data_IF_785889911652
#
_entry.id   IF_785889911652
#
_cell.length_a   1.000
_cell.length_b   1.000
_cell.length_c   1.000
_cell.angle_alpha   90.00
_cell.angle_beta   90.00
_cell.angle_gamma   90.00
#
_symmetry.space_group_name_H-M   'P 1'
#
loop_
_entity.id
_entity.type
_entity.pdbx_description
1 polymer ?
#
# COMPACT_ATOMS: atom_id res chain seq x y z
N UNK A 1 -16.54 5.84 3.34
CA UNK A 1 -16.64 4.62 3.78
C UNK A 1 -14.90 4.10 4.01
N UNK A 2 -14.56 3.38 4.98
CA UNK A 2 -12.69 2.87 5.03
C UNK A 2 -12.34 1.89 3.80
N UNK A 3 -13.54 1.48 3.61
CA UNK A 3 -13.45 0.48 2.65
C UNK A 3 -13.45 1.07 0.35
N UNK A 4 -14.39 2.08 0.58
CA UNK A 4 -14.42 2.93 -0.53
C UNK A 4 -13.12 3.59 -0.97
N UNK A 5 -12.62 4.69 0.34
CA UNK A 5 -11.40 4.75 0.26
C UNK A 5 -10.79 4.54 -0.66
N UNK A 6 -10.34 3.05 0.13
CA UNK A 6 -8.81 2.02 -0.44
C UNK A 6 -9.34 1.84 -1.71
N UNK A 7 -10.57 1.42 -2.43
CA UNK A 7 -10.76 0.98 -2.99
C UNK A 7 -10.92 2.38 -4.46
N UNK A 8 -11.15 3.17 -3.74
CA UNK A 8 -10.69 4.73 -4.74
C UNK A 8 -9.05 5.02 -4.74
N UNK A 9 -7.89 4.87 -3.92
CA UNK A 9 -6.92 4.76 -3.76
C UNK A 9 -6.68 3.42 -4.72
N UNK A 10 -6.29 2.51 -4.75
CA UNK A 10 -6.20 1.39 -6.17
C UNK A 10 -6.52 1.57 -7.19
N UNK A 11 -7.55 2.16 -6.95
CA UNK A 11 -8.18 3.19 -8.84
C UNK A 11 -7.23 4.40 -9.04
N UNK A 12 -7.02 4.65 -8.66
CA UNK A 12 -6.14 5.90 -8.83
C UNK A 12 -4.64 5.80 -8.53
N UNK A 13 -4.28 5.23 -7.88
CA UNK A 13 -2.62 4.78 -7.79
C UNK A 13 -2.64 3.59 -9.23
N UNK A 14 -3.37 2.76 -9.51
CA UNK A 14 -3.73 2.05 -11.06
C UNK A 14 -3.50 3.03 -12.07
N UNK A 15 -4.02 3.92 -11.94
CA UNK A 15 -4.38 4.87 -13.31
C UNK A 15 -2.97 5.37 -13.23
N UNK A 16 -2.42 5.83 -11.83
CA UNK A 16 -0.97 6.75 -12.00
C UNK A 16 0.00 5.78 -12.80
N UNK A 17 0.19 4.50 -12.85
CA UNK A 17 0.91 3.57 -13.36
C UNK A 17 0.82 3.35 -14.86
N UNK A 18 -1.06 3.50 -14.51
CA UNK A 18 -1.13 3.21 -16.35
C UNK A 18 -0.53 4.36 -17.29
N UNK A 19 -0.61 5.04 -16.77
CA UNK A 19 -0.04 6.37 -17.55
C UNK A 19 1.40 6.99 -17.43
N UNK A 20 2.00 6.33 -15.87
CA UNK A 20 3.94 6.00 -16.28
C UNK A 20 4.01 5.59 -17.12
N UNK A 21 3.33 3.99 -17.47
CA UNK A 21 3.73 3.36 -18.59
C UNK A 21 3.80 3.68 -19.68
N UNK A 22 2.34 4.43 -20.28
CA UNK A 22 2.01 4.96 -21.67
C UNK A 22 2.55 5.61 -21.96
N UNK A 23 3.01 6.60 -21.20
CA UNK A 23 3.99 7.55 -21.17
C UNK A 23 5.29 7.55 -21.51
N UNK A 24 6.06 6.70 -20.92
CA UNK A 24 7.16 6.24 -20.74
C UNK A 24 7.55 6.96 -19.40
N UNK A 25 8.52 6.51 -18.05
CA UNK A 25 8.16 7.02 -16.79
C UNK A 25 10.19 7.55 -17.29
N UNK A 26 10.51 8.73 -16.60
CA UNK A 26 11.78 9.12 -16.65
C UNK A 26 13.13 7.79 -15.89
N UNK A 27 14.09 7.91 -16.90
CA UNK A 27 15.11 6.89 -15.72
C UNK A 27 15.69 7.23 -14.71
N UNK A 28 15.23 8.37 -14.30
CA UNK A 28 16.03 8.94 -13.25
C UNK A 28 15.08 8.19 -12.07
N UNK A 29 13.70 8.12 -12.54
CA UNK A 29 12.46 8.85 -11.41
C UNK A 29 12.15 6.88 -11.53
N UNK A 30 12.77 6.41 -12.44
CA UNK A 30 12.68 4.47 -12.41
C UNK A 30 13.98 3.86 -11.39
N UNK A 31 14.73 4.88 -11.52
CA UNK A 31 15.82 4.17 -10.75
C UNK A 31 16.00 4.85 -9.50
N UNK A 32 15.36 5.81 -8.96
CA UNK A 32 14.82 5.77 -7.28
C UNK A 32 14.14 4.90 -7.08
N UNK A 33 12.34 4.87 -7.67
CA UNK A 33 11.72 3.79 -7.09
C UNK A 33 12.41 1.97 -7.30
N UNK A 34 13.05 1.79 -8.42
CA UNK A 34 13.96 0.82 -7.74
C UNK A 34 15.18 0.55 -6.84
N UNK A 35 15.38 2.31 -6.38
CA UNK A 35 16.64 1.55 -5.16
C UNK A 35 15.34 1.91 -3.59
N UNK A 36 14.80 2.32 -3.61
CA UNK A 36 13.03 2.17 -2.70
C UNK A 36 13.12 0.66 -2.69
N UNK A 37 12.67 -0.15 -3.45
CA UNK A 37 12.08 -1.28 -3.63
C UNK A 37 13.26 -2.47 -3.37
N UNK A 38 14.54 -1.85 -3.54
CA UNK A 38 15.84 -2.81 -2.99
C UNK A 38 16.00 -2.64 -1.41
N UNK A 39 15.77 -1.18 -0.98
CA UNK A 39 15.46 -0.77 0.56
C UNK A 39 14.37 -1.76 1.37
N UNK A 40 13.20 -1.45 0.88
CA UNK A 40 12.84 -2.91 1.34
C UNK A 40 12.69 -4.22 1.45
N UNK A 41 13.27 -4.82 0.02
CA UNK A 41 14.14 -5.99 0.38
C UNK A 41 14.95 -6.47 1.22
N UNK A 42 15.60 -5.81 1.36
CA UNK A 42 16.96 -5.76 2.72
C UNK A 42 16.29 -5.64 3.92
N UNK A 43 15.88 -4.92 4.15
CA UNK A 43 14.60 -5.16 5.46
C UNK A 43 13.20 -6.34 5.73
N UNK A 44 13.13 -7.08 4.27
CA UNK A 44 12.46 -7.68 4.61
C UNK A 44 13.41 -9.13 4.40
N UNK A 45 14.72 -9.50 4.26
CA UNK A 45 15.51 -10.38 4.25
C UNK A 45 15.43 -10.84 5.57
N UNK A 46 15.76 -9.54 6.66
CA UNK A 46 15.49 -10.37 8.29
C UNK A 46 14.58 -11.06 8.48
N UNK A 47 14.80 -11.73 9.28
CA UNK A 47 13.79 -13.01 9.92
C UNK A 47 12.38 -12.11 10.25
N UNK A 48 12.86 -11.49 11.13
CA UNK A 48 11.82 -10.56 11.73
C UNK A 48 12.30 -8.68 11.62
N UNK A 49 11.32 -8.09 11.31
CA UNK A 49 10.93 -6.69 11.54
C UNK A 49 10.77 -6.20 13.06
N UNK A 50 12.27 -5.52 13.54
CA UNK A 50 11.74 -5.27 15.11
C UNK A 50 11.56 -3.42 14.54
N UNK A 51 11.05 -2.92 15.57
CA UNK A 51 10.22 -1.43 15.56
C UNK A 51 10.77 -0.64 14.93
N UNK A 52 12.58 -0.25 14.68
CA UNK A 52 13.09 0.19 13.99
C UNK A 52 12.97 -0.14 12.28
N UNK A 53 12.89 -1.35 11.88
CA UNK A 53 13.07 -1.71 10.54
C UNK A 53 11.15 -1.51 10.14
N UNK A 54 10.39 -1.89 10.92
CA UNK A 54 9.23 -1.87 10.71
C UNK A 54 8.69 -0.30 10.31
N UNK A 55 9.16 0.54 11.00
CA UNK A 55 9.13 2.05 10.93
C UNK A 55 9.97 2.49 9.89
N UNK A 56 11.50 1.76 9.30
CA UNK A 56 12.15 2.30 7.90
C UNK A 56 11.01 1.60 6.93
N UNK A 57 10.56 0.55 6.81
CA UNK A 57 9.09 -0.34 6.27
C UNK A 57 8.33 0.77 5.67
N UNK A 58 7.71 1.07 6.57
CA UNK A 58 6.49 2.29 6.44
C UNK A 58 6.53 3.25 5.64
N UNK A 59 7.97 4.18 6.24
CA UNK A 59 8.74 5.11 5.47
C UNK A 59 8.97 4.86 3.48
N UNK A 60 9.55 3.87 3.32
CA UNK A 60 9.69 2.82 2.19
C UNK A 60 8.31 3.11 1.28
N UNK A 61 7.67 2.36 2.04
CA UNK A 61 6.22 2.02 1.30
C UNK A 61 5.65 3.14 1.09
N UNK A 62 5.44 3.97 1.59
CA UNK A 62 4.89 5.33 1.20
C UNK A 62 5.64 6.34 0.55
N UNK A 63 6.89 6.04 0.69
CA UNK A 63 7.97 6.39 -0.50
C UNK A 63 7.92 5.81 -1.96
N UNK A 64 7.62 4.46 -1.90
CA UNK A 64 7.25 3.86 -3.07
C UNK A 64 6.06 4.56 -3.91
N UNK A 65 5.00 4.50 -2.87
CA UNK A 65 3.74 4.82 -3.67
C UNK A 65 3.43 6.30 -3.77
N UNK A 66 4.33 7.63 -3.30
CA UNK A 66 4.50 8.85 -3.60
C UNK A 66 5.11 8.64 -5.32
N UNK A 67 6.24 8.21 -5.69
CA UNK A 67 7.16 7.85 -6.74
C UNK A 67 6.18 7.65 -7.48
N UNK A 68 5.01 6.76 -7.80
CA UNK A 68 4.08 6.44 -8.77
C UNK A 68 3.39 7.94 -9.58
N UNK A 69 3.13 8.68 -8.80
CA UNK A 69 3.34 10.49 -9.05
C UNK A 69 3.68 10.61 -9.81
N UNK A 70 5.29 10.93 -9.38
CA UNK A 70 6.57 11.15 -10.23
C UNK A 70 6.94 10.58 -11.53
N UNK A 71 6.53 9.52 -11.35
CA UNK A 71 6.40 8.12 -12.71
C UNK A 71 5.37 8.73 -13.91
N UNK A 72 4.58 9.13 -13.08
CA UNK A 72 3.02 9.47 -14.26
C UNK A 72 3.52 10.88 -14.75
N UNK A 73 3.74 11.73 -14.41
CA UNK A 73 4.38 12.76 -14.33
C UNK A 73 2.78 14.04 -14.29
N UNK A 74 1.73 12.83 -13.74
CA UNK A 74 0.50 14.03 -13.69
C UNK A 74 0.45 14.45 -12.40
N UNK A 75 0.48 15.91 -12.54
CA UNK A 75 0.17 16.72 -11.14
C UNK A 75 -1.11 17.11 -10.70
N UNK A 76 -2.17 16.53 -11.47
CA UNK A 76 -3.25 16.34 -10.98
C UNK A 76 -3.77 15.23 -10.61
N UNK A 77 -3.26 13.92 -10.71
CA UNK A 77 -3.42 12.87 -10.29
C UNK A 77 -2.67 12.77 -8.89
N UNK A 78 -1.62 13.36 -8.60
CA UNK A 78 -0.61 13.06 -7.80
C UNK A 78 -1.59 14.05 -6.84
N UNK A 79 -1.68 14.89 -6.61
CA UNK A 79 -2.68 15.97 -6.17
C UNK A 79 -4.11 14.78 -5.61
N UNK A 80 -4.75 14.46 -6.18
CA UNK A 80 -5.83 14.07 -5.99
C UNK A 80 -4.99 12.43 -5.06
N UNK A 81 -4.50 11.74 -5.47
CA UNK A 81 -3.50 10.81 -4.55
C UNK A 81 -3.12 11.41 -3.11
N UNK A 82 -2.51 12.51 -2.94
CA UNK A 82 -2.24 13.27 -1.58
C UNK A 82 -3.58 13.42 -1.07
N UNK A 83 -4.54 13.86 -1.71
CA UNK A 83 -6.10 14.15 -0.95
C UNK A 83 -6.33 12.72 0.01
N UNK A 84 -6.48 11.95 -1.45
CA UNK A 84 -6.81 10.78 -0.26
C UNK A 84 -6.08 9.82 0.64
N UNK A 85 -4.75 9.84 0.30
CA UNK A 85 -3.69 9.24 1.29
C UNK A 85 -3.60 10.24 2.66
N UNK A 86 -4.41 11.26 2.58
CA UNK A 86 -4.81 12.27 3.85
C UNK A 86 -5.68 11.66 4.52
N UNK A 87 -7.00 11.11 4.06
CA UNK A 87 -8.21 10.29 4.88
C UNK A 87 -7.81 9.31 5.68
N UNK A 88 -8.27 8.78 7.21
CA UNK A 88 -8.34 7.57 7.43
C UNK A 88 -7.79 6.11 6.94
N UNK A 89 -7.08 5.48 7.41
CA UNK A 89 -6.93 4.34 6.84
C UNK A 89 -6.47 3.70 5.05
N UNK A 90 -6.71 5.25 4.66
CA UNK A 90 -6.58 5.37 3.05
C UNK A 90 -5.07 5.57 2.92
N UNK A 91 -4.03 5.90 3.71
CA UNK A 91 -2.43 5.55 3.19
C UNK A 91 -2.44 4.69 3.25
N UNK A 92 -1.23 4.33 1.84
CA UNK A 92 -0.75 3.34 1.56
C UNK A 92 0.27 2.49 2.71
N UNK A 93 0.51 2.66 3.94
CA UNK A 93 0.51 2.00 5.26
C UNK A 93 -0.17 2.06 6.31
N UNK A 94 -1.32 2.66 5.93
CA UNK A 94 -2.59 2.86 7.18
C UNK A 94 -2.89 1.15 7.57
N UNK A 95 -2.78 0.32 6.68
CA UNK A 95 -3.05 -1.27 6.93
C UNK A 95 -1.75 -2.09 7.57
N UNK A 96 -0.22 -1.55 6.85
CA UNK A 96 1.15 -2.16 7.35
C UNK A 96 0.92 -1.75 9.02
N UNK A 97 0.63 -0.60 9.46
CA UNK A 97 0.18 -0.35 10.84
C UNK A 97 -0.55 -1.55 11.78
N UNK A 98 -1.32 -1.65 11.13
CA UNK A 98 -2.79 -2.10 12.13
C UNK A 98 -2.52 -3.75 11.95
N UNK A 99 -1.15 -4.22 10.56
CA UNK A 99 -0.87 -5.73 10.90
C UNK A 99 0.74 -6.17 11.81
N UNK A 100 0.96 -4.92 12.09
CA UNK A 100 2.44 -5.15 12.65
C UNK A 100 2.86 -6.12 13.94
N UNK A 101 1.58 -6.68 14.51
CA UNK A 101 1.33 -7.53 15.94
C UNK A 101 0.92 -8.61 14.91
N UNK A 102 0.84 -9.08 13.82
CA UNK A 102 0.42 -10.11 13.03
C UNK A 102 1.07 -10.93 12.84
N UNK A 103 1.16 -12.35 13.44
CA UNK A 103 2.36 -13.64 13.11
C UNK A 103 2.06 -13.48 11.21
N UNK A 104 1.59 -13.57 10.56
CA UNK A 104 1.29 -13.70 9.33
C UNK A 104 1.35 -11.83 8.32
N UNK A 105 1.98 -11.09 9.34
CA UNK A 105 2.77 -9.73 8.84
C UNK A 105 3.54 -9.85 7.60
N UNK A 106 4.49 -10.52 8.05
CA UNK A 106 5.92 -10.65 7.10
C UNK A 106 5.11 -11.12 5.43
N UNK A 107 4.93 -12.38 5.56
CA UNK A 107 4.19 -13.09 4.72
C UNK A 107 3.82 -11.81 3.69
N UNK A 108 2.95 -11.32 4.20
CA UNK A 108 1.98 -10.26 3.82
C UNK A 108 2.78 -9.20 2.88
N UNK A 109 3.51 -8.74 3.40
CA UNK A 109 4.75 -7.61 3.18
C UNK A 109 5.66 -8.22 1.89
N UNK A 110 6.03 -9.29 2.10
CA UNK A 110 6.49 -10.21 0.97
C UNK A 110 5.71 -10.36 -0.65
N UNK A 111 4.71 -10.65 0.09
CA UNK A 111 3.30 -10.59 -1.43
C UNK A 111 3.24 -9.26 -1.83
N UNK A 112 3.03 -8.12 -0.72
CA UNK A 112 2.80 -6.59 -1.36
C UNK A 112 4.49 -6.25 -2.01
N UNK A 113 5.23 -6.49 -1.69
CA UNK A 113 6.78 -6.05 -2.09
C UNK A 113 7.15 -7.53 -3.48
N UNK A 114 6.39 -8.13 -3.64
CA UNK A 114 6.70 -8.74 -4.86
C UNK A 114 6.13 -8.03 -6.26
N UNK A 115 4.20 -7.76 -5.27
CA UNK A 115 3.33 -6.61 -6.61
C UNK A 115 4.29 -5.09 -6.46
N UNK A 116 4.73 -4.19 -5.91
CA UNK A 116 5.62 -3.45 -6.40
C UNK A 116 6.89 -3.60 -7.25
N UNK A 117 7.39 -4.68 -6.91
CA UNK A 117 8.42 -5.31 -8.22
C UNK A 117 7.35 -5.26 -9.92
N UNK A 118 6.78 -6.64 -9.64
CA UNK A 118 5.64 -6.66 -10.82
C UNK A 118 5.24 -4.94 -11.35
N UNK A 119 4.96 -3.60 -10.40
CA UNK A 119 4.48 -2.87 -11.10
C UNK A 119 5.34 -2.09 -11.76
N UNK A 120 6.73 -2.22 -11.29
CA UNK A 120 7.64 -1.46 -12.02
C UNK A 120 7.88 -1.72 -13.29
N UNK A 121 8.12 -3.38 -13.37
CA UNK A 121 8.19 -3.96 -14.29
C UNK A 121 7.28 -3.84 -15.66
N UNK A 122 6.13 -3.46 -14.92
CA UNK A 122 4.90 -3.49 -15.94
C UNK A 122 5.14 -2.11 -16.74
N UNK A 123 5.98 -1.21 -15.78
CA UNK A 123 5.39 0.39 -16.21
C UNK A 123 6.82 0.61 -17.13
N UNK A 124 7.93 -0.14 -16.40
CA UNK A 124 9.21 -0.38 -17.48
C UNK A 124 9.12 -0.84 -19.12
N UNK A 125 8.49 -1.51 -18.63
CA UNK A 125 8.01 -2.44 -20.19
C UNK A 125 6.67 -1.58 -20.91
N UNK A 126 6.49 -0.70 -20.69
CA UNK A 126 5.01 0.05 -21.01
C UNK A 126 3.74 -0.63 -21.35
N UNK A 127 3.64 -1.22 -20.01
CA UNK A 127 2.12 -2.86 -19.79
C UNK A 127 1.70 -1.80 -19.10
N UNK A 128 0.95 -1.09 -19.49
CA UNK A 128 0.46 0.06 -18.54
C UNK A 128 -1.52 -0.54 -17.91
N UNK A 129 -2.24 -1.44 -18.92
CA UNK A 129 -2.83 -2.24 -18.62
C UNK A 129 -2.99 -3.48 -17.51
N UNK A 130 -1.34 -4.20 -17.11
CA UNK A 130 -0.85 -4.70 -16.29
C UNK A 130 -0.36 -4.02 -15.19
N UNK A 131 0.17 -3.07 -15.59
CA UNK A 131 0.47 -2.30 -13.98
C UNK A 131 -0.93 -1.39 -13.14
N UNK A 132 -1.70 -1.25 -13.94
CA UNK A 132 -2.71 -1.13 -13.15
C UNK A 132 -3.82 -2.05 -12.77
N UNK A 133 -3.78 -2.90 -13.09
CA UNK A 133 -4.24 -4.30 -12.73
C UNK A 133 -3.76 -4.80 -11.66
N UNK A 134 -2.49 -4.73 -11.80
CA UNK A 134 -1.41 -5.16 -9.95
C UNK A 134 -2.19 -4.45 -8.86
N UNK A 135 -1.94 -3.06 -8.88
CA UNK A 135 -2.01 -2.33 -8.21
C UNK A 135 -3.69 -2.08 -7.58
N UNK A 136 -4.80 -2.52 -8.74
CA UNK A 136 -5.64 -2.87 -8.14
C UNK A 136 -6.01 -4.12 -7.26
N UNK A 137 -5.42 -5.19 -7.69
CA UNK A 137 -5.62 -6.14 -6.82
C UNK A 137 -4.26 -6.26 -5.52
N UNK A 138 -3.27 -5.19 -5.47
CA UNK A 138 -2.61 -5.03 -4.13
C UNK A 138 -3.23 -4.12 -2.92
N UNK A 139 -4.49 -3.38 -3.65
CA UNK A 139 -5.11 -2.79 -3.28
C UNK A 139 -6.29 -3.32 -2.05
N UNK A 140 -6.73 -4.51 -2.90
CA UNK A 140 -7.59 -5.46 -2.46
C UNK A 140 -6.80 -6.35 -1.47
N UNK A 141 -6.22 -6.34 -1.27
CA UNK A 141 -4.65 -7.46 -0.32
C UNK A 141 -5.38 -6.31 1.26
N UNK A 142 -4.84 -5.28 1.20
CA UNK A 142 -4.87 -4.04 2.09
C UNK A 142 -6.31 -4.06 2.66
N UNK A 143 -7.66 -4.06 1.61
CA UNK A 143 -8.78 -4.50 1.97
C UNK A 143 -9.38 -5.64 2.68
N UNK A 144 -8.94 -7.07 2.40
CA UNK A 144 -9.12 -7.60 2.74
C UNK A 144 -8.37 -8.29 4.41
N UNK A 145 -7.33 -8.00 4.01
CA UNK A 145 -6.45 -7.80 5.98
C UNK A 145 -7.01 -7.02 6.61
N UNK A 146 -7.56 -5.56 6.66
CA UNK A 146 -8.57 -5.05 7.59
C UNK A 146 -10.00 -5.78 7.86
N UNK A 147 -10.30 -6.26 7.26
CA UNK A 147 -11.42 -7.26 7.63
C UNK A 147 -10.90 -8.52 8.58
N UNK A 148 -9.98 -8.87 7.98
CA UNK A 148 -9.16 -10.35 8.79
C UNK A 148 -9.21 -9.26 10.28
N UNK A 149 -8.26 -8.28 10.36
CA UNK A 149 -8.10 -7.75 11.38
C UNK A 149 -9.00 -7.53 12.71
N UNK A 150 -9.96 -6.88 11.86
CA UNK A 150 -11.25 -6.72 12.88
C UNK A 150 -12.39 -7.41 12.99
N UNK A 151 -12.08 -8.30 12.35
CA UNK A 151 -12.97 -9.94 12.54
C UNK A 151 -12.24 -10.94 13.48
N UNK A 152 -11.02 -10.30 14.03
CA UNK A 152 -10.01 -11.21 14.97
C UNK A 152 -10.89 -10.98 16.11
N UNK A 153 -10.46 -11.78 17.21
CA UNK A 153 -11.01 -12.07 18.48
C UNK A 153 -10.65 -10.78 19.62
N UNK A 154 -11.16 -9.70 20.55
CA UNK A 154 -10.41 -8.87 21.38
C UNK A 154 -9.09 -8.92 21.90
N UNK A 155 -8.36 -10.14 22.00
CA UNK A 155 -7.27 -10.25 22.55
C UNK A 155 -5.96 -9.84 22.09
N UNK A 156 -6.04 -9.54 20.33
CA UNK A 156 -5.31 -8.52 19.55
C UNK A 156 -6.03 -7.46 19.70
N UNK A 157 -5.91 -6.40 20.47
CA UNK A 157 -6.42 -4.82 20.57
C UNK A 157 -5.27 -4.42 19.64
N UNK A 158 -5.69 -3.85 18.63
CA UNK A 158 -5.39 -2.53 17.79
C UNK A 158 -4.92 -1.51 18.28
N UNK A 159 -3.95 -1.12 18.40
CA UNK A 159 -3.78 0.32 18.83
C UNK A 159 -4.91 1.58 17.78
N UNK A 160 -5.72 2.39 18.62
CA UNK A 160 -6.26 3.25 18.11
C UNK A 160 -7.36 2.64 17.14
N UNK A 161 -8.12 1.48 17.11
CA UNK A 161 -9.79 1.11 16.71
C UNK A 161 -10.40 0.95 18.37
N UNK A 162 -11.08 1.83 18.46
CA UNK A 162 -12.20 1.41 19.50
C UNK A 162 -13.79 1.03 18.46
N UNK A 163 -13.75 -0.36 19.11
CA UNK A 163 -15.06 -0.85 18.82
C UNK A 163 -16.21 -0.65 19.75
N UNK A 164 -16.93 0.14 19.21
CA UNK A 164 -18.17 0.83 19.51
C UNK A 164 -19.19 -0.70 19.73
N UNK A 165 -19.16 -1.56 21.12
CA UNK A 165 -19.96 -2.52 21.25
C UNK A 165 -21.11 -1.87 20.90
N UNK A 166 -22.36 -2.04 20.32
CA UNK A 166 -23.52 -1.84 20.11
C UNK A 166 -24.19 -2.36 21.17
N UNK A 167 -25.14 -1.79 22.60
CA UNK A 167 -25.77 -2.45 23.48
C UNK A 167 -27.12 -3.30 23.08
N UNK A 168 -26.79 -4.44 23.52
CA UNK A 168 -27.54 -5.63 23.22
C UNK A 168 -28.99 -5.06 23.86
N UNK A 169 -30.10 -4.95 22.66
CA UNK A 169 -31.50 -4.60 22.92
C UNK A 169 -32.00 -5.51 24.14
N UNK A 170 -32.40 -4.85 25.20
CA UNK A 170 -33.68 -5.44 26.27
C UNK A 170 -35.14 -5.48 25.97
N UNK A 171 -35.54 -6.75 24.97
CA UNK A 171 -36.67 -6.91 25.62
C UNK A 171 -37.65 -6.39 26.62
#
# INVERSE_FOLDING_TARGET
DVSDAIELRGTVEGLLARIAAERGAAPVVLGEASECLRQIDALLSETALDDHAFSSYVILNERFHALLGELSGSAVLTREMERLASLPFASPSGFVIVQANTPQARDMHIVAQDQHWQVLDAITHREGGRAAAILREHSLLAQRHLREAMQAPANHAVPGVRTTKQPAGRT
#
